data_IF_047406217735
#
_entry.id   IF_047406217735
#
_cell.length_a   1.000
_cell.length_b   1.000
_cell.length_c   1.000
_cell.angle_alpha   90.00
_cell.angle_beta   90.00
_cell.angle_gamma   90.00
#
_symmetry.space_group_name_H-M   'P 1'
#
loop_
_entity.id
_entity.type
_entity.pdbx_description
1 polymer ?
#
# COMPACT_ATOMS: atom_id res chain seq x y z
N UNK A 1 -13.66 10.52 10.20
CA UNK A 1 -14.42 9.57 11.80
C UNK A 1 -15.22 10.21 12.83
N UNK A 2 -14.33 11.24 13.65
CA UNK A 2 -14.69 11.79 14.74
C UNK A 2 -15.33 13.03 14.20
N UNK A 3 -15.13 13.85 13.17
CA UNK A 3 -15.97 14.87 12.86
C UNK A 3 -17.42 14.62 11.98
N UNK A 4 -17.28 13.21 11.44
CA UNK A 4 -18.36 12.50 10.70
C UNK A 4 -19.43 11.94 11.99
N UNK A 5 -18.84 10.99 13.14
CA UNK A 5 -20.00 11.25 13.91
C UNK A 5 -20.29 11.95 14.99
N UNK A 6 -20.22 13.17 15.00
CA UNK A 6 -20.22 14.02 15.64
C UNK A 6 -21.54 14.67 15.00
N UNK A 7 -21.34 14.86 13.20
CA UNK A 7 -22.07 15.41 12.35
C UNK A 7 -23.37 14.43 12.50
N UNK A 8 -23.26 13.29 12.13
CA UNK A 8 -24.30 12.05 12.59
C UNK A 8 -25.64 12.53 13.82
N UNK A 9 -25.10 12.58 14.86
CA UNK A 9 -25.71 12.52 16.13
C UNK A 9 -26.04 14.14 16.09
N UNK A 10 -25.82 15.18 15.63
CA UNK A 10 -26.07 16.77 15.36
C UNK A 10 -27.97 16.32 14.94
N UNK A 11 -28.26 17.50 15.05
CA UNK A 11 -29.59 17.92 14.51
C UNK A 11 -29.47 17.93 12.61
N UNK A 12 -28.24 18.05 12.32
CA UNK A 12 -28.54 17.95 10.73
C UNK A 12 -28.51 16.63 10.09
N UNK A 13 -28.38 15.82 10.96
CA UNK A 13 -28.02 13.78 10.66
C UNK A 13 -27.00 13.65 9.65
N UNK A 14 -27.35 12.22 9.21
CA UNK A 14 -25.98 11.55 8.46
C UNK A 14 -26.06 12.71 6.93
N UNK A 15 -26.87 13.33 6.30
CA UNK A 15 -26.61 14.37 5.00
C UNK A 15 -25.23 14.96 5.63
N UNK A 16 -25.49 15.74 6.25
CA UNK A 16 -24.53 17.04 6.97
C UNK A 16 -23.23 16.03 6.44
N UNK A 17 -22.82 15.06 6.36
CA UNK A 17 -21.07 14.75 6.40
C UNK A 17 -20.93 14.63 4.68
N UNK A 18 -21.57 14.46 4.27
CA UNK A 18 -21.49 15.11 2.47
C UNK A 18 -21.22 16.47 2.39
N UNK A 19 -22.18 17.33 3.06
CA UNK A 19 -21.86 18.64 2.50
C UNK A 19 -20.96 19.28 2.94
N UNK A 20 -20.75 19.03 4.18
CA UNK A 20 -19.48 19.56 5.20
C UNK A 20 -18.11 19.11 4.59
N UNK A 21 -17.87 17.58 3.79
CA UNK A 21 -17.05 17.24 3.24
C UNK A 21 -17.02 17.66 1.92
N UNK A 22 -18.07 18.17 1.00
CA UNK A 22 -17.92 18.34 -0.18
C UNK A 22 -17.57 19.74 -0.05
N UNK A 23 -18.11 20.60 0.73
CA UNK A 23 -17.76 22.15 0.96
C UNK A 23 -16.31 22.23 1.28
N UNK A 24 -15.32 21.34 1.75
CA UNK A 24 -14.53 21.73 2.08
C UNK A 24 -13.18 21.06 0.69
N UNK A 25 -14.12 20.40 0.17
CA UNK A 25 -13.15 19.76 -1.01
C UNK A 25 -12.82 20.96 -2.14
N UNK A 26 -14.39 21.44 -2.18
CA UNK A 26 -14.81 22.83 -3.44
C UNK A 26 -13.85 23.83 -2.74
N UNK A 27 -13.97 24.72 -1.24
CA UNK A 27 -12.72 25.23 -0.80
C UNK A 27 -11.05 25.00 -1.08
N UNK A 28 -11.08 23.63 -1.04
CA UNK A 28 -9.42 23.32 -1.60
C UNK A 28 -8.98 23.75 -2.50
N UNK A 29 -9.88 23.06 -3.45
CA UNK A 29 -9.96 23.63 -4.93
C UNK A 29 -9.31 24.89 -5.20
N UNK A 30 -10.79 25.17 -4.79
CA UNK A 30 -9.80 27.22 -5.18
C UNK A 30 -8.90 27.66 -4.62
N UNK A 31 -8.41 26.94 -3.60
CA UNK A 31 -6.87 27.30 -3.18
C UNK A 31 -5.83 26.53 -3.79
N UNK A 32 -6.18 25.17 -4.48
CA UNK A 32 -5.42 24.55 -5.46
C UNK A 32 -4.67 24.98 -6.69
N UNK A 33 -5.75 25.60 -7.29
CA UNK A 33 -5.92 25.94 -8.88
C UNK A 33 -4.61 26.92 -8.57
N UNK A 34 -4.71 28.25 -8.03
CA UNK A 34 -3.64 29.16 -7.74
C UNK A 34 -2.32 28.47 -7.23
N UNK A 35 -1.91 27.78 -6.68
CA UNK A 35 -0.91 27.33 -6.19
C UNK A 35 -0.08 26.24 -6.94
N UNK A 36 -0.74 25.41 -8.16
CA UNK A 36 0.24 24.51 -8.53
C UNK A 36 0.80 24.87 -9.67
N UNK A 37 2.05 24.49 -10.05
CA UNK A 37 2.98 24.93 -10.77
C UNK A 37 3.21 23.39 -11.64
N UNK A 38 3.29 23.33 -13.15
CA UNK A 38 4.04 22.46 -13.72
C UNK A 38 5.90 22.07 -13.20
N UNK A 39 6.34 23.33 -13.03
CA UNK A 39 7.55 23.19 -13.53
C UNK A 39 8.59 23.30 -12.25
N UNK A 40 8.85 22.35 -11.93
CA UNK A 40 10.42 22.64 -11.07
C UNK A 40 10.68 23.42 -10.84
N UNK A 41 10.73 24.65 -9.73
CA UNK A 41 11.92 26.07 -9.22
C UNK A 41 12.53 25.96 -9.74
N UNK A 42 13.08 26.87 -11.31
CA UNK A 42 13.73 27.24 -11.81
C UNK A 42 14.81 27.96 -10.93
N UNK A 43 15.03 28.14 -9.38
CA UNK A 43 15.80 28.21 -8.58
C UNK A 43 16.85 26.60 -8.58
N UNK A 44 18.26 27.35 -8.47
CA UNK A 44 19.03 25.82 -9.07
C UNK A 44 19.45 25.36 -7.61
N UNK A 45 18.87 25.36 -6.85
CA UNK A 45 18.91 24.27 -5.54
C UNK A 45 18.03 23.00 -5.64
N UNK A 46 17.30 22.79 -6.76
CA UNK A 46 16.92 21.48 -6.98
C UNK A 46 17.98 20.51 -8.26
N UNK A 47 18.29 19.74 -8.31
CA UNK A 47 19.35 18.86 -9.00
C UNK A 47 18.82 19.07 -10.66
N UNK A 48 19.81 19.39 -11.52
CA UNK A 48 19.13 19.40 -13.10
C UNK A 48 18.57 17.99 -13.18
N UNK A 49 16.97 18.16 -13.21
CA UNK A 49 16.68 17.06 -13.76
C UNK A 49 16.51 17.01 -15.64
N UNK A 50 17.69 15.89 -16.01
CA UNK A 50 18.13 15.96 -17.04
C UNK A 50 16.85 15.68 -18.70
N UNK A 51 17.41 16.36 -19.46
CA UNK A 51 16.86 17.22 -20.45
C UNK A 51 15.79 16.11 -21.23
N UNK A 52 14.72 16.48 -21.23
CA UNK A 52 13.47 15.92 -22.01
C UNK A 52 14.02 14.71 -23.39
N UNK A 53 15.43 14.32 -23.40
CA UNK A 53 15.76 13.23 -24.46
C UNK A 53 15.38 12.08 -23.73
N UNK A 54 14.68 11.75 -22.63
CA UNK A 54 14.62 10.32 -22.18
C UNK A 54 13.12 10.36 -23.66
N UNK A 55 14.05 9.75 -24.45
CA UNK A 55 13.23 8.75 -25.44
C UNK A 55 11.90 7.94 -24.76
N UNK A 56 10.86 8.10 -24.64
CA UNK A 56 10.00 7.07 -24.15
C UNK A 56 10.35 5.59 -23.87
N UNK A 57 10.91 5.12 -22.64
CA UNK A 57 11.82 4.08 -22.75
C UNK A 57 10.90 2.96 -22.77
N UNK A 58 10.72 2.27 -23.63
CA UNK A 58 9.94 1.21 -24.18
C UNK A 58 9.52 0.03 -22.92
N UNK A 59 8.45 0.58 -22.27
CA UNK A 59 7.84 -0.45 -20.99
C UNK A 59 8.65 -1.95 -21.20
N UNK A 60 9.36 -2.51 -20.72
CA UNK A 60 9.23 -4.04 -21.20
C UNK A 60 8.72 -4.99 -20.33
N UNK A 61 7.14 -5.10 -20.84
CA UNK A 61 5.92 -5.42 -20.45
C UNK A 61 6.14 -6.87 -19.78
N UNK A 62 6.27 -7.32 -20.63
CA UNK A 62 7.04 -8.97 -20.52
C UNK A 62 7.80 -9.44 -19.23
N UNK A 63 9.06 -8.99 -19.23
CA UNK A 63 9.79 -9.01 -18.28
C UNK A 63 9.43 -8.58 -16.81
N UNK A 64 8.41 -7.48 -16.60
CA UNK A 64 7.62 -6.86 -15.75
C UNK A 64 6.97 -7.88 -15.07
N UNK A 65 6.10 -8.13 -16.03
CA UNK A 65 4.77 -9.37 -15.55
C UNK A 65 5.28 -10.84 -15.26
N UNK A 66 6.50 -11.04 -15.36
CA UNK A 66 7.41 -12.36 -15.54
C UNK A 66 7.97 -12.07 -14.26
N UNK A 67 8.42 -10.98 -13.25
CA UNK A 67 9.86 -10.54 -12.70
C UNK A 67 8.60 -10.96 -11.25
N UNK A 68 8.89 -12.59 -10.84
CA UNK A 68 8.37 -12.92 -9.17
C UNK A 68 8.66 -11.77 -7.86
N UNK A 69 9.66 -10.79 -8.28
CA UNK A 69 10.06 -10.07 -7.18
C UNK A 69 8.37 -8.81 -7.42
N UNK A 70 8.36 -8.57 -8.41
CA UNK A 70 7.10 -7.48 -8.98
C UNK A 70 5.93 -8.06 -8.41
N UNK A 71 5.73 -9.40 -8.82
CA UNK A 71 4.41 -9.86 -8.81
C UNK A 71 4.15 -10.22 -7.38
N UNK A 72 5.28 -11.07 -6.22
CA UNK A 72 5.54 -10.96 -4.88
C UNK A 72 5.03 -9.62 -4.20
N UNK A 73 5.51 -8.62 -4.77
CA UNK A 73 5.30 -6.76 -4.06
C UNK A 73 3.77 -6.85 -4.65
N UNK A 74 3.48 -7.27 -5.90
CA UNK A 74 1.71 -6.60 -6.54
C UNK A 74 1.29 -7.64 -5.40
N UNK A 75 1.17 -8.95 -5.35
CA UNK A 75 0.07 -9.64 -4.80
C UNK A 75 0.29 -9.38 -3.08
N UNK A 76 1.24 -8.63 -2.98
CA UNK A 76 1.47 -8.58 -1.03
C UNK A 76 1.01 -7.06 -0.78
N UNK A 77 0.90 -6.12 -1.76
CA UNK A 77 0.32 -4.91 -1.82
C UNK A 77 -1.50 -5.14 -2.01
N UNK A 78 -2.06 -6.02 -2.62
CA UNK A 78 -3.10 -6.49 -2.85
C UNK A 78 -4.09 -7.25 -1.36
N UNK A 79 -3.40 -8.18 -0.63
CA UNK A 79 -3.92 -8.19 0.45
C UNK A 79 -3.65 -7.27 1.96
N UNK A 80 -2.01 -6.95 1.56
CA UNK A 80 -2.59 -5.53 2.57
C UNK A 80 -3.90 -4.74 2.83
N UNK A 81 -4.17 -4.22 1.39
CA UNK A 81 -5.12 -3.46 1.42
C UNK A 81 -6.82 -4.06 1.50
N UNK A 82 -6.16 -5.70 1.14
CA UNK A 82 -7.48 -6.59 1.63
C UNK A 82 -8.38 -5.72 3.07
N UNK A 83 -7.52 -6.34 4.04
CA UNK A 83 -7.18 -6.32 5.59
C UNK A 83 -7.84 -4.79 5.82
N UNK A 84 -6.72 -3.67 4.87
CA UNK A 84 -7.22 -2.06 5.24
C UNK A 84 -8.33 -1.82 4.44
N UNK A 85 -8.85 -1.64 3.72
CA UNK A 85 -10.10 -1.58 3.04
C UNK A 85 -11.63 -2.42 4.06
N UNK A 86 -11.50 -4.26 4.19
CA UNK A 86 -12.03 -4.39 5.32
C UNK A 86 -12.90 -3.71 6.46
N UNK A 87 -11.23 -3.24 7.24
CA UNK A 87 -11.67 -2.79 8.34
C UNK A 87 -11.93 -1.14 8.11
N UNK A 88 -11.66 -0.64 7.01
CA UNK A 88 -11.93 0.80 7.02
C UNK A 88 -13.73 1.26 6.62
N UNK A 89 -14.31 -0.35 6.18
CA UNK A 89 -15.51 0.16 5.75
C UNK A 89 -16.53 -0.58 6.75
N UNK A 90 -16.14 -1.77 7.21
CA UNK A 90 -16.53 -2.50 8.30
C UNK A 90 -16.55 -2.70 9.36
N UNK A 91 -15.48 -2.10 9.51
CA UNK A 91 -15.46 -1.46 11.41
C UNK A 91 -16.33 -0.93 12.00
N UNK A 92 -17.39 0.62 11.68
CA UNK A 92 -18.12 1.07 12.13
C UNK A 92 -19.31 0.27 12.49
N UNK A 93 -19.43 -1.07 11.19
CA UNK A 93 -20.58 -1.92 11.39
C UNK A 93 -20.51 -2.92 12.13
N UNK A 94 -19.26 -3.47 12.66
CA UNK A 94 -18.65 -4.45 13.51
C UNK A 94 -18.87 -3.84 15.27
N UNK A 95 -18.85 -2.07 15.26
CA UNK A 95 -18.45 -2.05 16.44
C UNK A 95 -19.78 -1.65 16.65
N UNK A 96 -20.75 -0.87 15.77
CA UNK A 96 -22.33 -0.97 16.68
C UNK A 96 -23.26 -2.23 16.78
N UNK A 97 -22.87 -3.20 15.51
CA UNK A 97 -24.11 -4.10 15.65
C UNK A 97 -23.48 -5.64 16.21
N UNK A 98 -22.44 -5.35 16.70
CA UNK A 98 -21.42 -6.76 17.67
C UNK A 98 -21.17 -6.31 19.01
N UNK A 99 -20.30 -5.01 18.89
CA UNK A 99 -20.01 -4.29 20.34
C UNK A 99 -20.98 -3.25 20.95
N UNK A 100 -22.53 -3.06 20.38
CA UNK A 100 -23.17 -2.21 20.66
C UNK A 100 -23.04 -0.74 21.22
N UNK A 101 -21.86 -0.29 20.64
CA UNK A 101 -21.61 0.99 20.65
C UNK A 101 -22.63 1.93 19.60
N UNK A 102 -23.01 3.18 20.61
CA UNK A 102 -24.10 4.40 19.92
C UNK A 102 -22.57 5.07 18.78
N UNK A 103 -23.51 5.82 17.42
CA UNK A 103 -22.96 6.23 16.64
C UNK A 103 -22.11 7.37 17.00
N UNK A 104 -22.22 8.23 17.85
CA UNK A 104 -20.74 8.85 18.66
C UNK A 104 -19.59 8.53 19.30
N UNK A 105 -19.80 7.46 19.90
CA UNK A 105 -18.80 6.53 20.80
C UNK A 105 -18.68 6.03 19.30
N UNK A 106 -18.81 5.15 18.48
CA UNK A 106 -18.11 4.78 17.39
C UNK A 106 -17.85 5.06 16.64
N UNK A 107 -17.98 6.49 16.09
CA UNK A 107 -17.21 7.56 15.45
C UNK A 107 -15.89 7.67 16.18
N UNK A 108 -15.50 7.71 17.31
CA UNK A 108 -14.56 7.80 18.55
C UNK A 108 -13.84 6.54 18.46
N UNK A 109 -14.40 5.37 18.55
CA UNK A 109 -13.56 4.38 18.67
C UNK A 109 -12.67 3.84 17.55
N UNK A 110 -13.92 4.00 16.12
CA UNK A 110 -13.65 3.91 14.93
C UNK A 110 -12.42 4.78 14.36
N UNK A 111 -12.14 5.77 15.00
CA UNK A 111 -10.91 6.65 14.69
C UNK A 111 -9.54 6.04 15.15
N UNK A 112 -9.83 5.60 16.19
CA UNK A 112 -8.19 5.02 17.29
C UNK A 112 -7.68 4.65 16.64
N UNK A 113 -7.75 3.40 15.75
CA UNK A 113 -6.78 2.32 15.26
C UNK A 113 -5.92 3.03 14.23
N UNK A 114 -6.54 4.26 13.44
CA UNK A 114 -6.08 5.06 12.30
C UNK A 114 -5.32 6.00 13.04
N UNK A 115 -5.30 6.64 13.86
CA UNK A 115 -4.77 7.46 14.26
C UNK A 115 -3.59 6.64 14.86
N UNK A 116 -3.87 5.45 15.76
CA UNK A 116 -2.19 4.66 16.02
C UNK A 116 -1.68 4.67 15.27
N UNK A 117 -2.02 3.81 13.97
CA UNK A 117 -1.29 3.71 12.56
C UNK A 117 -0.40 4.75 12.22
N UNK A 118 -0.99 6.47 11.87
CA UNK A 118 -0.43 7.57 11.80
C UNK A 118 0.33 7.61 12.83
N UNK A 119 0.31 6.96 13.57
CA UNK A 119 1.95 7.47 15.19
C UNK A 119 2.54 6.39 14.79
N UNK A 120 2.06 5.48 14.52
CA UNK A 120 3.18 3.98 14.71
C UNK A 120 3.75 4.36 12.87
N UNK A 121 3.57 4.74 12.08
CA UNK A 121 4.19 5.10 10.45
C UNK A 121 5.26 5.63 10.79
N UNK A 122 4.68 6.78 11.33
CA UNK A 122 5.65 8.30 11.17
C UNK A 122 7.02 8.24 11.84
N UNK A 123 6.47 7.33 13.69
CA UNK A 123 7.52 6.64 14.12
C UNK A 123 8.43 5.99 13.86
N UNK A 124 7.91 5.01 13.41
CA UNK A 124 8.67 3.72 12.47
C UNK A 124 9.40 4.18 11.57
N UNK A 125 8.78 5.26 10.74
CA UNK A 125 10.00 5.50 9.41
C UNK A 125 11.20 6.01 10.00
N UNK A 126 10.64 7.36 10.63
CA UNK A 126 12.18 8.10 11.35
C UNK A 126 12.74 7.23 11.94
N UNK A 127 12.30 6.04 12.73
CA UNK A 127 13.55 5.18 13.06
C UNK A 127 14.40 4.49 12.59
N UNK A 128 13.34 3.65 11.14
CA UNK A 128 14.21 2.60 9.70
C UNK A 128 15.53 3.84 9.68
N UNK A 129 14.66 4.99 8.87
CA UNK A 129 15.70 5.90 8.20
C UNK A 129 16.94 5.95 8.72
N UNK A 130 16.66 6.18 10.15
CA UNK A 130 17.99 6.91 11.33
C UNK A 130 18.82 5.71 11.44
N UNK A 131 18.30 4.12 11.46
CA UNK A 131 19.13 3.32 11.83
C UNK A 131 19.90 2.59 10.06
N UNK A 132 18.93 2.96 8.76
CA UNK A 132 19.97 2.56 7.96
C UNK A 132 20.97 3.47 7.93
N UNK A 133 20.86 5.03 8.12
CA UNK A 133 22.12 6.12 7.97
C UNK A 133 23.11 5.97 8.91
N UNK A 134 23.27 5.40 10.12
CA UNK A 134 23.64 4.68 10.71
C UNK A 134 24.50 3.32 10.76
N UNK A 135 24.35 3.06 9.48
CA UNK A 135 24.52 1.65 8.94
C UNK A 135 24.59 0.28 9.95
N UNK A 136 23.07 0.55 10.86
CA UNK A 136 22.69 -1.07 11.56
C UNK A 136 21.96 -1.71 10.91
N UNK A 137 21.32 -1.01 9.81
CA UNK A 137 20.45 -2.65 8.86
C UNK A 137 20.94 -1.87 7.36
N UNK A 138 20.81 -3.00 6.52
CA UNK A 138 20.95 -3.17 4.99
C UNK A 138 19.52 -2.92 4.69
N UNK A 139 19.45 -2.31 3.80
CA UNK A 139 18.13 -2.33 2.57
C UNK A 139 17.11 -3.38 2.99
N UNK A 140 17.72 -4.49 2.82
CA UNK A 140 17.24 -5.62 2.43
C UNK A 140 16.61 -6.12 4.13
N UNK A 141 17.56 -5.56 5.16
CA UNK A 141 17.03 -6.23 6.52
C UNK A 141 15.61 -5.09 6.77
N UNK A 142 15.65 -4.17 6.28
CA UNK A 142 15.10 -2.91 7.13
C UNK A 142 13.83 -3.18 6.45
N UNK A 143 13.13 -3.40 4.99
CA UNK A 143 12.47 -3.90 4.27
C UNK A 143 11.63 -5.05 4.58
N UNK A 144 12.66 -6.02 5.01
CA UNK A 144 11.94 -7.66 5.28
C UNK A 144 11.28 -7.23 7.07
N UNK A 145 11.95 -6.97 7.59
CA UNK A 145 11.80 -6.17 9.07
C UNK A 145 10.69 -5.51 9.35
N UNK A 146 10.73 -4.61 8.38
CA UNK A 146 9.43 -3.57 8.31
C UNK A 146 7.63 -4.35 7.81
N UNK A 147 7.93 -5.64 6.77
CA UNK A 147 6.98 -5.59 6.34
C UNK A 147 6.54 -7.08 6.70
N UNK A 148 7.46 -7.86 7.84
CA UNK A 148 6.94 -8.65 8.49
C UNK A 148 6.34 -8.44 9.85
N UNK A 149 6.69 -7.37 10.39
CA UNK A 149 5.98 -6.31 11.28
C UNK A 149 4.58 -6.25 10.95
N UNK A 150 4.89 -5.33 9.74
CA UNK A 150 3.16 -5.06 9.51
C UNK A 150 2.59 -5.87 9.10
N UNK A 151 2.59 -7.35 8.60
CA UNK A 151 1.40 -8.04 7.82
C UNK A 151 1.89 -9.26 8.95
N UNK A 152 2.69 -10.03 9.46
CA UNK A 152 2.31 -11.00 11.00
C UNK A 152 2.12 -10.34 11.59
N UNK A 153 2.31 -9.69 12.63
CA UNK A 153 1.85 -9.16 13.99
C UNK A 153 -0.24 -8.81 13.64
N UNK A 154 -0.02 -7.99 12.64
CA UNK A 154 -1.64 -7.76 12.79
C UNK A 154 -2.77 -8.68 12.00
N UNK A 155 -1.53 -10.48 11.51
CA UNK A 155 -2.70 -11.36 11.55
C UNK A 155 -2.66 -12.08 12.74
N UNK A 156 -1.25 -11.61 13.57
CA UNK A 156 -1.60 -12.34 14.54
C UNK A 156 -2.50 -11.76 15.54
N UNK A 157 -2.47 -10.72 15.71
CA UNK A 157 -3.53 -9.95 16.34
C UNK A 157 -4.88 -10.01 15.97
N UNK A 158 -5.43 -10.06 14.60
CA UNK A 158 -6.50 -9.96 13.99
C UNK A 158 -7.57 -11.59 14.46
N UNK A 159 -6.12 -12.76 14.53
CA UNK A 159 -6.53 -13.88 14.96
C UNK A 159 -6.87 -14.29 16.56
N UNK A 160 -6.58 -13.30 17.37
CA UNK A 160 -6.45 -13.05 18.42
C UNK A 160 -7.48 -12.81 19.36
N UNK A 161 -8.62 -11.66 18.14
CA UNK A 161 -9.74 -10.85 18.75
C UNK A 161 -10.66 -11.46 19.22
N UNK A 162 -10.90 -12.67 19.08
CA UNK A 162 -11.56 -13.86 19.42
C UNK A 162 -11.28 -14.05 21.08
N UNK A 163 -10.31 -14.17 21.32
CA UNK A 163 -9.93 -14.37 22.79
C UNK A 163 -10.55 -13.10 23.64
N UNK A 164 -10.33 -12.36 23.11
CA UNK A 164 -11.06 -10.92 23.77
C UNK A 164 -12.27 -10.97 24.71
N UNK A 165 -13.15 -11.81 24.41
CA UNK A 165 -14.19 -12.51 24.95
C UNK A 165 -15.55 -11.26 24.75
N UNK A 166 -16.22 -10.85 25.93
CA UNK A 166 -16.75 -10.11 26.50
C UNK A 166 -16.73 -8.34 26.97
N UNK A 167 -15.33 -8.50 26.52
CA UNK A 167 -14.44 -7.37 26.84
C UNK A 167 -14.62 -6.18 25.35
N UNK A 168 -15.34 -5.24 25.67
CA UNK A 168 -15.13 -4.71 24.63
C UNK A 168 -14.18 -3.90 24.52
N UNK A 169 -13.25 -3.58 25.42
CA UNK A 169 -11.84 -2.52 25.75
C UNK A 169 -10.85 -3.40 25.22
N UNK A 170 -10.67 -4.76 25.16
CA UNK A 170 -9.74 -5.65 25.09
C UNK A 170 -9.60 -5.73 23.58
N UNK A 171 -10.83 -6.23 22.57
CA UNK A 171 -11.40 -5.72 21.41
C UNK A 171 -10.71 -4.52 20.49
N UNK A 172 -10.96 -3.66 20.99
CA UNK A 172 -10.56 -2.42 20.72
C UNK A 172 -9.11 -2.13 20.68
N UNK A 173 -8.46 -2.34 21.86
CA UNK A 173 -6.86 -2.11 21.75
C UNK A 173 -6.68 -3.57 21.20
N UNK A 174 -6.96 -4.58 20.67
CA UNK A 174 -6.11 -5.43 19.80
C UNK A 174 -6.88 -5.16 18.55
N UNK A 175 -7.99 -4.25 18.02
CA UNK A 175 -8.21 -3.46 16.88
C UNK A 175 -7.12 -2.41 16.75
N UNK A 176 -6.98 -1.81 18.10
CA UNK A 176 -6.23 -0.50 17.78
C UNK A 176 -4.52 -1.07 17.35
N UNK A 177 -3.74 -1.88 18.45
CA UNK A 177 -2.42 -2.67 17.91
C UNK A 177 -2.58 -3.07 16.52
N UNK A 178 -2.99 -3.94 16.06
CA UNK A 178 -2.86 -4.90 14.54
C UNK A 178 -3.21 -3.49 13.78
N UNK A 179 -4.20 -2.39 13.36
CA UNK A 179 -4.24 -1.31 12.30
C UNK A 179 -2.72 -0.81 12.80
N UNK A 180 -2.53 -0.18 14.08
CA UNK A 180 -1.45 0.86 14.43
C UNK A 180 -0.18 -0.04 13.98
N UNK A 181 0.32 -1.41 14.08
CA UNK A 181 1.43 -1.98 13.52
C UNK A 181 1.65 -1.94 12.02
N UNK A 182 0.43 -2.30 11.15
CA UNK A 182 0.61 -2.09 10.04
C UNK A 182 0.53 -1.23 9.33
N UNK A 183 0.96 -0.03 10.11
CA UNK A 183 1.51 1.25 9.56
C UNK A 183 3.01 1.30 9.15
N UNK A 184 3.56 -0.08 9.95
CA UNK A 184 4.78 -0.12 9.26
C UNK A 184 5.38 -0.68 8.07
N UNK A 185 4.32 -1.02 7.03
CA UNK A 185 4.22 -1.75 5.71
C UNK A 185 4.81 0.04 4.86
N UNK A 186 4.51 0.89 5.52
CA UNK A 186 4.74 1.98 4.44
C UNK A 186 6.40 2.42 4.25
N UNK A 187 7.31 1.81 5.45
CA UNK A 187 8.71 1.94 5.08
C UNK A 187 8.76 0.22 5.02
N UNK A 188 8.19 -0.81 4.30
CA UNK A 188 8.30 -1.72 3.69
C UNK A 188 8.18 -2.08 2.42
N UNK A 189 7.39 -2.79 1.96
CA UNK A 189 6.70 -3.39 1.19
C UNK A 189 6.86 -1.79 0.05
N UNK A 190 5.60 -0.84 0.66
CA UNK A 190 5.17 0.06 -0.26
C UNK A 190 6.37 1.48 -0.92
N UNK A 191 7.80 0.92 -0.25
CA UNK A 191 9.09 1.76 -0.73
C UNK A 191 9.72 1.19 -1.43
N UNK A 192 9.44 -0.13 -2.35
CA UNK A 192 9.53 -1.31 -2.69
C UNK A 192 9.78 -1.30 -4.35
N UNK A 193 8.61 -0.48 -4.50
CA UNK A 193 8.31 -0.04 -5.90
C UNK A 193 9.21 0.76 -6.81
N UNK A 194 9.73 2.25 -5.86
CA UNK A 194 11.05 2.84 -6.52
C UNK A 194 12.02 2.13 -6.20
N UNK A 195 12.47 1.12 -5.32
CA UNK A 195 14.22 0.37 -5.41
C UNK A 195 13.83 -0.57 -6.26
N UNK A 196 12.66 -1.25 -6.77
CA UNK A 196 12.63 -2.81 -7.86
C UNK A 196 13.25 -1.46 -8.83
N UNK A 197 12.58 -0.67 -9.57
CA UNK A 197 12.96 -0.25 -10.46
C UNK A 197 12.96 1.37 -10.80
N UNK A 198 13.60 1.85 -10.43
CA UNK A 198 13.57 3.06 -9.98
C UNK A 198 13.43 4.05 -11.79
N UNK A 199 13.75 3.85 -12.84
CA UNK A 199 13.29 4.30 -14.18
C UNK A 199 11.89 3.76 -14.65
N UNK A 200 11.22 2.83 -13.84
CA UNK A 200 10.02 3.08 -13.96
C UNK A 200 8.66 2.48 -12.93
N UNK A 201 9.45 3.13 -11.77
CA UNK A 201 8.80 3.30 -10.39
C UNK A 201 7.34 3.65 -10.75
N UNK A 202 7.12 4.84 -11.34
CA UNK A 202 5.60 5.14 -11.54
C UNK A 202 4.36 4.11 -12.13
N UNK A 203 4.83 3.14 -13.60
CA UNK A 203 4.24 2.69 -13.78
C UNK A 203 4.22 1.50 -12.94
N UNK A 204 5.27 0.67 -12.10
CA UNK A 204 4.79 -0.32 -11.09
C UNK A 204 4.60 -0.54 -9.88
N UNK A 205 4.13 1.05 -9.23
CA UNK A 205 3.36 1.50 -8.24
C UNK A 205 1.86 1.83 -8.65
N UNK A 206 1.34 2.19 -10.19
CA UNK A 206 0.56 2.39 -10.82
C UNK A 206 -0.67 0.80 -10.66
N UNK A 207 0.52 0.07 -11.41
CA UNK A 207 0.10 -1.19 -11.97
C UNK A 207 -0.08 -1.97 -10.61
N UNK A 208 0.66 -1.74 -9.82
CA UNK A 208 0.94 -2.65 -8.25
C UNK A 208 -0.11 -2.14 -7.75
N UNK A 209 -0.94 -0.68 -7.76
CA UNK A 209 -1.68 0.04 -7.05
C UNK A 209 -3.34 0.09 -7.74
N UNK A 210 -3.32 -0.41 -8.67
CA UNK A 210 -4.46 -0.73 -9.72
C UNK A 210 -5.03 -2.52 -9.06
N UNK A 211 -4.28 -3.72 -8.99
CA UNK A 211 -4.42 -4.53 -8.63
C UNK A 211 -4.92 -4.44 -7.26
N UNK A 212 -4.24 -3.81 -6.03
CA UNK A 212 -4.04 -3.07 -4.83
C UNK A 212 -5.46 -2.62 -4.57
N UNK A 213 -6.29 -2.19 -5.68
CA UNK A 213 -7.31 -0.91 -5.10
C UNK A 213 -8.52 -1.90 -5.60
N UNK A 214 -8.49 -3.56 -6.18
CA UNK A 214 -9.53 -4.69 -6.14
C UNK A 214 -10.40 -4.70 -4.88
N UNK A 215 -9.49 -5.16 -3.65
CA UNK A 215 -10.10 -5.15 -2.24
C UNK A 215 -11.10 -4.53 -2.08
N UNK A 216 -10.87 -3.16 -2.47
CA UNK A 216 -12.20 -2.40 -2.03
C UNK A 216 -13.64 -2.15 -2.36
N UNK A 217 -14.09 -3.37 -3.10
CA UNK A 217 -15.22 -3.93 -3.57
C UNK A 217 -15.58 -5.11 -3.05
N UNK A 218 -14.10 -5.90 -2.83
CA UNK A 218 -14.34 -7.25 -2.86
C UNK A 218 -14.67 -8.06 -1.64
N UNK A 219 -13.74 -6.80 -0.48
CA UNK A 219 -14.08 -7.12 1.02
C UNK A 219 -15.27 -7.35 1.50
N UNK A 220 -16.22 -5.57 1.30
CA UNK A 220 -17.03 -5.45 1.84
C UNK A 220 -18.14 -6.73 1.22
N UNK A 221 -18.18 -7.16 0.20
CA UNK A 221 -19.20 -8.19 -0.85
C UNK A 221 -18.62 -9.56 0.19
N UNK A 222 -17.48 -9.62 -0.02
CA UNK A 222 -17.37 -11.09 0.85
C UNK A 222 -17.65 -10.91 2.51
N UNK A 223 -17.64 -9.63 3.47
CA UNK A 223 -18.03 -9.49 4.56
C UNK A 223 -19.54 -9.74 4.61
N UNK A 224 -20.29 -9.10 3.52
CA UNK A 224 -21.57 -9.10 3.87
C UNK A 224 -22.02 -10.44 3.30
N UNK A 225 -21.73 -11.79 2.65
CA UNK A 225 -22.25 -13.03 2.20
C UNK A 225 -21.94 -13.89 3.78
N UNK A 226 -20.44 -13.32 4.66
CA UNK A 226 -20.60 -14.19 5.71
C UNK A 226 -20.97 -13.95 6.27
N UNK A 227 -21.69 -12.31 6.89
CA UNK A 227 -22.45 -11.54 7.81
C UNK A 227 -23.95 -11.85 7.51
N UNK A 228 -24.70 -12.33 6.18
CA UNK A 228 -25.46 -12.00 5.80
C UNK A 228 -26.79 -12.23 6.66
N UNK A 229 -26.61 -14.13 7.81
CA UNK A 229 -27.84 -14.22 8.34
C UNK A 229 -27.59 -14.07 9.73
N UNK A 230 -26.65 -13.68 10.39
CA UNK A 230 -27.18 -12.86 11.95
C UNK A 230 -25.46 -12.01 11.29
N UNK A 231 -25.15 -10.92 12.33
CA UNK A 231 -24.43 -10.07 12.54
C UNK A 231 -23.85 -10.71 13.85
N UNK A 232 -23.60 -11.81 14.24
CA UNK A 232 -22.88 -12.33 14.90
C UNK A 232 -21.04 -12.53 15.22
N UNK A 233 -21.11 -12.82 16.24
CA UNK A 233 -19.28 -12.83 16.94
C UNK A 233 -18.57 -14.21 15.75
N UNK A 234 -19.45 -14.84 15.57
CA UNK A 234 -19.24 -15.97 15.13
C UNK A 234 -18.89 -15.94 13.53
N UNK A 235 -19.60 -15.09 12.49
CA UNK A 235 -19.64 -14.59 11.38
C UNK A 235 -18.72 -13.58 11.56
N UNK A 236 -18.52 -12.56 12.23
CA UNK A 236 -17.35 -11.81 12.08
C UNK A 236 -15.75 -12.23 12.58
N UNK A 237 -15.59 -13.53 13.23
CA UNK A 237 -14.89 -14.42 13.76
C UNK A 237 -13.83 -14.63 11.92
N UNK A 238 -15.06 -15.14 10.80
CA UNK A 238 -14.68 -15.73 9.66
C UNK A 238 -13.95 -14.24 8.69
N UNK A 239 -14.69 -13.55 9.36
CA UNK A 239 -13.81 -12.20 8.54
C UNK A 239 -12.44 -11.66 8.97
N UNK A 240 -12.41 -11.80 10.36
CA UNK A 240 -11.00 -11.65 10.96
C UNK A 240 -10.08 -12.22 10.83
N UNK A 241 -10.71 -14.00 10.29
CA UNK A 241 -9.54 -14.59 10.37
C UNK A 241 -9.00 -15.08 8.39
N UNK A 242 -10.09 -14.72 7.67
CA UNK A 242 -9.77 -14.79 5.98
C UNK A 242 -8.74 -13.29 6.31
N UNK A 243 -9.34 -12.22 7.02
CA UNK A 243 -8.15 -11.24 6.99
C UNK A 243 -6.25 -11.54 7.27
N UNK A 244 -6.62 -12.25 8.45
CA UNK A 244 -5.39 -12.52 8.89
C UNK A 244 -4.78 -13.97 8.03
N UNK A 245 -5.18 -14.68 7.35
CA UNK A 245 -4.87 -15.69 6.30
C UNK A 245 -3.40 -14.88 5.03
N UNK A 246 -4.57 -14.03 4.96
CA UNK A 246 -4.50 -13.17 3.59
C UNK A 246 -3.01 -12.48 4.00
N UNK A 247 -2.61 -11.85 5.11
CA UNK A 247 -1.72 -10.85 5.70
C UNK A 247 -0.63 -12.44 6.30
N UNK A 248 -0.77 -13.60 6.25
CA UNK A 248 0.43 -14.27 6.38
C UNK A 248 0.89 -14.68 5.37
N UNK A 249 -0.53 -15.82 4.46
CA UNK A 249 0.34 -15.84 2.50
C UNK A 249 0.83 -14.44 2.09
N UNK A 250 0.61 -13.19 2.31
CA UNK A 250 1.43 -12.16 1.65
C UNK A 250 2.51 -11.82 2.32
N UNK A 251 3.04 -12.06 3.28
CA UNK A 251 4.30 -12.30 4.80
C UNK A 251 5.42 -13.18 3.57
N UNK A 252 4.49 -14.96 3.63
CA UNK A 252 5.55 -16.16 3.09
C UNK A 252 5.79 -15.42 1.65
N UNK A 253 4.83 -15.39 0.38
CA UNK A 253 4.94 -14.82 -0.70
C UNK A 253 6.21 -13.61 -0.47
N UNK A 254 5.91 -12.72 0.04
CA UNK A 254 6.70 -11.47 0.10
C UNK A 254 8.65 -12.14 0.84
N UNK A 255 8.33 -12.41 1.81
CA UNK A 255 9.62 -13.21 2.43
C UNK A 255 10.27 -13.76 0.98
N UNK A 256 9.70 -14.94 0.65
CA UNK A 256 10.94 -15.97 -0.36
C UNK A 256 11.06 -15.05 -1.73
N UNK A 257 10.12 -14.05 -2.11
CA UNK A 257 10.64 -13.50 -3.51
C UNK A 257 11.10 -12.38 -3.51
N UNK A 258 11.24 -11.85 -2.06
CA UNK A 258 11.48 -9.87 -2.22
C UNK A 258 12.71 -10.15 -2.40
N UNK A 259 12.96 -8.77 -3.63
CA UNK A 259 14.71 -8.57 -4.01
C UNK A 259 14.62 -7.16 -4.11
N UNK A 260 15.54 -6.03 -3.38
CA UNK A 260 16.15 -5.05 -3.02
C UNK A 260 17.42 -4.53 -3.89
N UNK A 261 17.50 -5.87 -4.76
CA UNK A 261 18.53 -5.40 -6.02
C UNK A 261 17.42 -4.75 -7.26
N UNK A 262 18.32 -3.97 -7.84
CA UNK A 262 17.51 -3.33 -9.18
C UNK A 262 17.35 -4.34 -9.89
N UNK A 263 16.34 -4.28 -10.64
CA UNK A 263 16.15 -5.39 -11.78
C UNK A 263 16.95 -5.37 -13.09
N UNK A 264 16.99 -6.82 -13.99
CA UNK A 264 17.91 -6.12 -14.67
C UNK A 264 17.17 -5.78 -16.03
N UNK A 265 15.71 -5.65 -16.37
CA UNK A 265 15.01 -4.75 -17.12
C UNK A 265 15.08 -3.30 -16.60
N UNK A 266 15.41 -2.75 -15.76
CA UNK A 266 15.17 -1.25 -15.47
C UNK A 266 15.99 -0.51 -16.36
N UNK A 267 17.32 -0.80 -16.84
CA UNK A 267 17.98 0.13 -18.10
C UNK A 267 17.99 -0.81 -19.60
N UNK A 268 17.29 -0.41 -20.40
CA UNK A 268 17.47 -0.87 -21.67
C UNK A 268 18.46 -0.89 -22.82
N UNK A 269 19.63 -0.44 -22.08
CA UNK A 269 20.66 -0.15 -22.50
C UNK A 269 21.03 -1.72 -22.39
N UNK A 270 20.80 -2.49 -21.48
CA UNK A 270 21.46 -3.93 -21.23
C UNK A 270 20.95 -4.84 -22.63
N UNK A 271 19.66 -4.52 -22.92
CA UNK A 271 19.12 -5.85 -23.96
C UNK A 271 19.57 -4.94 -25.48
N UNK A 272 20.07 -3.99 -25.74
CA UNK A 272 20.55 -3.47 -27.02
C UNK A 272 22.24 -4.09 -27.49
N UNK A 273 22.63 -4.15 -26.46
CA UNK A 273 23.95 -4.93 -26.17
C UNK A 273 24.18 -6.49 -26.79
N UNK A 274 22.98 -7.23 -26.15
CA UNK A 274 22.95 -8.85 -26.41
C UNK A 274 22.00 -8.62 -27.93
N UNK A 275 21.36 -7.45 -28.85
CA UNK A 275 20.74 -7.79 -30.38
C UNK A 275 22.10 -6.83 -30.69
N UNK A 276 23.10 -6.34 -29.99
CA UNK A 276 24.24 -6.06 -31.47
C UNK A 276 25.38 -6.91 -31.42
N UNK A 277 25.44 -8.04 -30.66
CA UNK A 277 26.01 -9.00 -30.13
C UNK A 277 26.15 -10.06 -31.31
N UNK A 278 24.34 -9.55 -31.44
CA UNK A 278 23.91 -11.08 -31.94
C UNK A 278 23.87 -11.01 -33.79
N UNK A 279 23.97 -9.78 -33.90
CA UNK A 279 24.11 -9.00 -35.57
C UNK A 279 25.45 -9.44 -36.26
N UNK A 280 25.01 -10.66 -36.92
CA UNK A 280 26.55 -11.35 -37.62
C UNK A 280 27.20 -10.06 -38.36
N UNK A 281 28.93 -10.20 -38.30
CA UNK A 281 29.28 -9.25 -38.84
C UNK A 281 29.36 -9.23 -40.31
N UNK A 282 28.87 -8.43 -40.63
CA UNK A 282 28.95 -8.58 -42.20
C UNK A 282 30.44 -8.52 -43.18
N UNK A 283 31.03 -9.83 -43.45
CA UNK A 283 31.17 -10.05 -43.61
C UNK A 283 32.09 -9.08 -45.53
N UNK A 284 33.54 -8.25 -45.18
CA UNK A 284 33.79 -7.45 -46.30
C UNK A 284 33.81 -8.33 -47.45
N UNK A 285 33.00 -7.83 -48.25
CA UNK A 285 33.19 -8.21 -49.38
C UNK A 285 34.18 -7.62 -50.27
N UNK A 286 35.41 -7.77 -49.96
CA UNK A 286 36.43 -7.52 -51.05
C UNK A 286 36.08 -7.51 -52.88
N UNK A 287 35.22 -6.54 -53.17
CA UNK A 287 35.44 -5.96 -54.50
C UNK A 287 36.59 -5.44 -55.05
N UNK A 288 37.96 -6.46 -55.69
CA UNK A 288 38.21 -6.42 -56.14
C UNK A 288 38.47 -6.85 -57.45
N UNK A 289 38.26 -5.74 -58.92
CA UNK A 289 38.21 -6.21 -59.73
C UNK A 289 38.92 -4.89 -60.58
N UNK A 290 40.17 -4.90 -60.71
CA UNK A 290 40.86 -4.54 -61.74
C UNK A 290 40.44 -5.18 -62.95
N UNK A 291 39.56 -5.08 -63.78
CA UNK A 291 39.61 -5.27 -65.06
C UNK A 291 39.09 -3.89 -66.33
#
# INVERSE_FOLDING_TARGET
>A
MVVSGALCDSWAGWPSVFFVTGGIGILWGFLWFPLISDSPPTDGRGGTVPDDNKSLLSVPWRSILSSPAFLSLVLTHACANWGFYCLLTEMPSYLGHVLHFDVYTNGLVSSLPYLTKWLVMVSFSFWIDRSMERGRFSLRTSRRMASLIGLVTPALLLASIQLGGCSKIVVVLLLCLAVGISGTDSSGFLCAYQELAPNYAGVLAGLGNTVATLPGFLAPQLTGYLTEDQQSRSSWRQVFLVASALYLLSAAVYLTFMSTKVQPWNDPSHGRKEDSEQACPLSDVNTDANA
#
